data_IF_135103812307
#
_entry.id   IF_135103812307
#
_cell.length_a   1.000
_cell.length_b   1.000
_cell.length_c   1.000
_cell.angle_alpha   90.00
_cell.angle_beta   90.00
_cell.angle_gamma   90.00
#
_symmetry.space_group_name_H-M   'P 1'
#
loop_
_entity.id
_entity.type
_entity.pdbx_description
1 polymer ?
#
# COMPACT_ATOMS: atom_id res chain seq x y z
N UNK A 1 -0.27 32.51 -3.61
CA UNK A 1 0.36 31.27 -2.89
C UNK A 1 1.17 30.40 -3.47
N UNK A 2 3.13 30.51 -4.03
CA UNK A 2 3.65 28.78 -4.32
C UNK A 2 3.59 28.23 -3.35
N UNK A 3 3.83 26.57 -3.55
CA UNK A 3 3.84 25.86 -3.52
C UNK A 3 4.82 25.62 -2.18
N UNK A 4 6.01 26.84 -1.86
CA UNK A 4 6.89 26.97 -0.85
C UNK A 4 6.33 27.17 0.49
N UNK A 5 5.37 28.52 0.15
CA UNK A 5 4.72 29.46 1.08
C UNK A 5 3.92 28.46 1.67
N UNK A 6 2.63 27.84 0.82
CA UNK A 6 1.57 26.98 1.58
C UNK A 6 2.33 25.65 2.19
N UNK A 7 3.67 24.81 1.84
CA UNK A 7 3.92 24.35 2.68
C UNK A 7 4.64 24.60 4.05
N UNK A 8 4.77 25.84 4.35
CA UNK A 8 5.09 26.86 5.26
C UNK A 8 4.15 27.00 5.99
N UNK A 9 3.27 27.39 5.97
CA UNK A 9 1.83 27.97 6.25
C UNK A 9 1.41 26.79 6.74
N UNK A 10 1.25 25.35 6.24
CA UNK A 10 0.68 23.97 6.87
C UNK A 10 1.86 23.56 7.89
N UNK A 11 2.86 23.94 7.76
CA UNK A 11 3.84 23.50 8.78
C UNK A 11 3.19 24.42 10.41
N UNK A 12 3.24 25.54 10.17
CA UNK A 12 2.71 26.08 11.35
C UNK A 12 1.62 26.19 11.96
N UNK A 13 0.74 25.63 10.94
CA UNK A 13 -0.69 24.79 11.88
C UNK A 13 -0.63 23.54 12.35
N UNK A 14 0.02 22.61 11.77
CA UNK A 14 0.26 21.74 12.37
C UNK A 14 1.57 21.43 13.37
N UNK A 15 2.21 22.12 14.31
CA UNK A 15 2.81 22.66 15.36
C UNK A 15 2.27 23.04 16.48
N UNK A 16 1.20 23.96 15.95
CA UNK A 16 0.29 23.92 16.79
C UNK A 16 -1.10 23.59 17.61
N UNK A 17 -1.51 22.76 16.39
CA UNK A 17 -2.66 21.61 16.31
C UNK A 17 -3.10 20.94 17.64
N UNK A 18 -4.30 20.37 17.49
CA UNK A 18 -4.65 19.74 18.64
C UNK A 18 -4.83 18.72 18.07
N UNK A 19 -4.64 17.13 18.85
CA UNK A 19 -4.86 15.69 18.31
C UNK A 19 -5.66 15.58 17.22
N UNK A 20 -6.73 16.19 17.79
CA UNK A 20 -8.41 16.09 16.94
C UNK A 20 -7.89 16.52 15.21
N UNK A 21 -7.46 17.45 15.45
CA UNK A 21 -6.95 18.17 13.91
C UNK A 21 -5.82 16.89 13.13
N UNK A 22 -4.84 16.89 14.07
CA UNK A 22 -3.62 15.69 13.53
C UNK A 22 -4.20 14.49 13.33
N UNK A 23 -5.65 14.13 13.74
CA UNK A 23 -6.05 12.77 13.56
C UNK A 23 -6.57 13.10 11.43
N UNK A 24 -7.39 14.11 11.95
CA UNK A 24 -7.77 14.13 10.60
C UNK A 24 -7.09 14.73 9.13
N UNK A 25 -6.16 15.62 9.73
CA UNK A 25 -4.73 15.63 8.84
C UNK A 25 -3.86 14.37 8.37
N UNK A 26 -4.00 13.64 9.46
CA UNK A 26 -3.36 12.00 9.04
C UNK A 26 -4.38 11.14 8.75
N UNK A 27 -5.79 11.24 8.56
CA UNK A 27 -6.40 10.31 8.02
C UNK A 27 -6.40 10.66 6.30
N UNK A 28 -6.32 12.13 5.94
CA UNK A 28 -6.49 13.01 4.81
C UNK A 28 -5.35 12.18 3.99
N UNK A 29 -3.87 12.64 4.76
CA UNK A 29 -2.45 12.10 4.03
C UNK A 29 -2.70 10.56 4.22
N UNK A 30 -3.16 9.36 4.77
CA UNK A 30 -3.35 8.38 4.64
C UNK A 30 -3.90 7.60 3.53
N UNK A 31 -5.30 8.36 3.09
CA UNK A 31 -6.31 7.75 2.11
C UNK A 31 -5.86 8.46 0.87
N UNK A 32 -4.48 9.42 0.45
CA UNK A 32 -3.60 9.53 -0.64
C UNK A 32 -2.60 8.72 -0.98
N UNK A 33 -2.14 7.96 0.01
CA UNK A 33 -0.93 7.16 -0.07
C UNK A 33 -1.97 5.64 -0.39
N UNK A 34 -3.03 5.32 0.19
CA UNK A 34 -3.38 4.34 -0.29
C UNK A 34 -4.02 4.36 -1.97
N UNK A 35 -4.14 4.80 -2.50
CA UNK A 35 -4.24 5.25 -3.73
C UNK A 35 -3.24 5.29 -5.14
N UNK A 36 -1.75 4.96 -3.97
CA UNK A 36 -0.44 5.30 -4.57
C UNK A 36 -0.29 3.43 -5.73
N UNK A 37 0.22 3.68 -6.77
CA UNK A 37 0.69 2.58 -7.66
C UNK A 37 1.63 2.41 -6.67
N UNK A 38 1.67 1.02 -6.35
CA UNK A 38 3.17 0.59 -5.72
C UNK A 38 3.87 -0.42 -6.62
N UNK A 39 2.72 -1.23 -7.22
CA UNK A 39 3.61 -2.34 -8.29
C UNK A 39 2.68 -2.60 -9.24
N UNK A 40 2.76 -3.41 -10.23
CA UNK A 40 2.43 -4.29 -11.66
C UNK A 40 2.05 -5.05 -11.27
N UNK A 41 0.96 -6.28 -11.97
CA UNK A 41 0.58 -6.97 -12.19
C UNK A 41 1.60 -7.64 -13.30
N UNK A 42 1.55 -9.29 -13.64
CA UNK A 42 2.14 -9.84 -14.43
C UNK A 42 1.55 -9.39 -16.05
N UNK A 43 0.35 -8.87 -16.01
CA UNK A 43 -0.61 -8.29 -17.25
C UNK A 43 -0.08 -6.97 -17.47
N UNK A 44 0.56 -6.26 -16.48
CA UNK A 44 1.40 -4.64 -16.75
C UNK A 44 -0.15 -4.14 -15.95
N UNK A 45 -1.10 -4.57 -15.15
CA UNK A 45 -2.32 -3.61 -14.70
C UNK A 45 -1.59 -2.87 -12.89
N UNK A 46 -1.86 -1.51 -13.03
CA UNK A 46 -1.26 -1.02 -11.77
C UNK A 46 -1.89 -1.66 -10.71
N UNK A 47 -1.36 -1.83 -9.41
CA UNK A 47 -1.70 -2.06 -8.39
C UNK A 47 -1.56 -0.62 -7.49
N UNK A 48 -2.60 -0.41 -6.86
CA UNK A 48 -2.24 0.44 -5.31
C UNK A 48 -2.01 0.15 -4.37
N UNK A 49 -1.82 0.73 -3.40
CA UNK A 49 -1.09 0.10 -2.18
C UNK A 49 -2.16 -0.33 -1.17
N UNK A 50 -3.47 0.15 -0.86
CA UNK A 50 -4.76 -0.72 -0.21
C UNK A 50 -4.48 -2.11 -0.98
N UNK A 51 -4.96 -2.34 -2.69
CA UNK A 51 -4.97 -2.99 -3.23
C UNK A 51 -3.67 -4.57 -2.59
N UNK A 52 -2.69 -3.99 -3.09
CA UNK A 52 -1.64 -4.51 -2.22
C UNK A 52 -1.39 -5.34 -0.84
N UNK A 53 -1.69 -4.20 0.36
CA UNK A 53 -1.65 -5.07 1.32
C UNK A 53 -3.18 -5.95 1.76
N UNK A 54 -4.10 -5.93 0.75
CA UNK A 54 -5.41 -6.92 0.89
C UNK A 54 -4.43 -8.33 0.31
N UNK A 55 -3.77 -8.24 -1.02
CA UNK A 55 -3.10 -9.55 -1.63
C UNK A 55 -2.72 -9.89 -0.09
N UNK A 56 -1.32 -8.98 0.54
CA UNK A 56 -0.98 -9.84 1.19
C UNK A 56 -1.46 -10.16 2.74
N UNK A 57 -2.27 -9.87 3.05
CA UNK A 57 -3.66 -10.00 3.87
C UNK A 57 -3.82 -11.56 3.42
N UNK A 58 -4.36 -11.87 2.24
CA UNK A 58 -4.73 -13.20 1.77
C UNK A 58 -3.79 -13.99 1.57
N UNK A 59 -2.53 -13.39 1.12
CA UNK A 59 -1.26 -14.74 1.21
C UNK A 59 -0.69 -14.97 2.50
N UNK A 60 -1.14 -14.18 3.74
CA UNK A 60 -0.42 -14.61 4.86
C UNK A 60 -1.51 -15.78 5.18
N UNK A 61 -2.71 -16.13 5.02
CA UNK A 61 -3.39 -16.35 5.42
C UNK A 61 -3.60 -17.96 4.24
N UNK A 62 -3.27 -17.83 3.22
CA UNK A 62 -2.82 -19.21 2.52
C UNK A 62 -1.13 -19.89 3.14
N UNK A 63 -0.28 -18.78 3.20
CA UNK A 63 0.59 -19.54 3.70
C UNK A 63 0.46 -20.11 5.27
N UNK A 64 -0.64 -19.42 6.46
CA UNK A 64 -0.83 -20.14 7.44
C UNK A 64 -1.34 -21.53 7.24
N UNK A 65 -2.34 -21.39 6.49
CA UNK A 65 -3.21 -22.94 5.97
C UNK A 65 -1.89 -23.98 5.36
N UNK A 66 -1.04 -23.49 4.49
CA UNK A 66 0.12 -24.48 4.14
C UNK A 66 -0.54 -24.60 1.99
N UNK A 67 -1.19 -23.35 1.97
CA UNK A 67 -1.51 -23.62 0.94
C UNK A 67 -0.18 -22.91 0.12
N UNK A 68 0.44 -23.61 -0.13
CA UNK A 68 2.13 -23.12 -0.74
C UNK A 68 2.78 -24.40 -1.47
N UNK A 69 3.27 -24.09 -2.60
CA UNK A 69 4.26 -25.15 -3.72
C UNK A 69 5.80 -24.11 -3.15
N UNK A 70 6.26 -25.46 -3.64
CA UNK A 70 8.12 -24.71 -3.42
C UNK A 70 8.30 -24.65 -4.53
N UNK A 71 9.35 -23.93 -5.25
CA UNK A 71 9.80 -23.82 -6.46
C UNK A 71 10.14 -25.42 -7.03
N UNK A 72 10.61 -26.05 -6.31
CA UNK A 72 10.87 -27.86 -6.89
C UNK A 72 10.20 -28.47 -7.43
N UNK A 73 8.78 -27.87 -6.63
CA UNK A 73 7.55 -28.36 -7.03
C UNK A 73 6.77 -28.19 -8.19
N UNK A 74 6.98 -26.54 -8.32
CA UNK A 74 6.02 -25.64 -9.50
C UNK A 74 7.19 -26.08 -10.93
N UNK A 75 8.21 -26.47 -10.97
CA UNK A 75 9.33 -26.47 -12.08
C UNK A 75 8.30 -28.34 -12.37
N UNK A 76 8.43 -29.51 -11.52
CA UNK A 76 7.82 -30.47 -11.97
C UNK A 76 6.64 -30.30 -12.33
N UNK A 77 5.91 -29.53 -12.14
CA UNK A 77 4.37 -29.74 -12.23
C UNK A 77 4.32 -29.12 -13.61
N UNK A 78 5.28 -27.92 -13.73
CA UNK A 78 5.49 -27.05 -15.75
C UNK A 78 6.16 -28.53 -16.83
N UNK A 79 6.36 -29.12 -16.64
CA UNK A 79 6.73 -29.91 -17.55
C UNK A 79 5.57 -30.95 -17.67
N UNK A 80 4.42 -30.72 -17.63
CA UNK A 80 3.55 -30.96 -17.95
C UNK A 80 2.25 -30.15 -18.45
N UNK A 81 2.97 -29.02 -18.45
CA UNK A 81 1.89 -27.64 -19.16
C UNK A 81 2.37 -27.46 -20.60
#
# INVERSE_FOLDING_TARGET
MGALELRESVLEYINTADERLLKVVKAVIESYQEEEIVAFSVEGKPITRSEYKSQLAETKLEIEKGDYISQDDLEKESENW
#
